data_IF_040112237760
#
_entry.id   IF_040112237760
#
_cell.length_a   1.000
_cell.length_b   1.000
_cell.length_c   1.000
_cell.angle_alpha   90.00
_cell.angle_beta   90.00
_cell.angle_gamma   90.00
#
_symmetry.space_group_name_H-M   'P 1'
#
loop_
_entity.id
_entity.type
_entity.pdbx_description
1 polymer ?
#
# COMPACT_ATOMS: atom_id res chain seq x y z
N UNK A 1 -44.16 48.11 28.29
CA UNK A 1 -45.02 46.64 28.21
C UNK A 1 -45.28 46.44 26.75
N UNK A 2 -44.53 45.16 26.10
CA UNK A 2 -45.23 44.50 25.10
C UNK A 2 -44.24 43.27 24.78
N UNK A 3 -45.45 41.72 25.16
CA UNK A 3 -45.22 40.88 24.68
C UNK A 3 -44.89 40.31 23.76
N UNK A 4 -44.34 39.26 23.12
CA UNK A 4 -44.37 38.08 23.74
C UNK A 4 -44.52 37.17 22.44
N UNK A 5 -43.77 36.55 21.71
CA UNK A 5 -43.34 35.19 20.54
C UNK A 5 -42.19 35.26 19.88
N UNK A 6 -41.96 34.17 19.50
CA UNK A 6 -41.71 32.71 19.75
C UNK A 6 -41.04 31.88 19.18
N UNK A 7 -40.10 31.48 19.82
CA UNK A 7 -38.57 30.50 19.80
C UNK A 7 -39.17 29.57 18.74
N UNK A 8 -38.28 29.68 17.49
CA UNK A 8 -37.46 28.38 17.02
C UNK A 8 -36.40 28.94 15.95
N UNK A 9 -34.97 28.11 16.85
CA UNK A 9 -33.85 27.86 16.17
C UNK A 9 -34.31 26.98 14.69
N UNK A 10 -33.41 27.13 13.77
CA UNK A 10 -32.80 26.30 12.64
C UNK A 10 -31.79 26.41 11.87
N UNK A 11 -30.72 25.75 12.14
CA UNK A 11 -28.90 25.73 11.81
C UNK A 11 -28.78 25.32 10.63
N UNK A 12 -27.87 26.48 9.94
CA UNK A 12 -26.96 24.88 9.13
C UNK A 12 -25.21 25.51 9.07
N UNK A 13 -24.54 25.51 9.69
CA UNK A 13 -23.52 25.82 9.25
C UNK A 13 -22.74 24.24 9.15
N UNK A 14 -21.76 24.26 8.00
CA UNK A 14 -20.96 23.07 7.62
C UNK A 14 -21.55 21.87 7.82
N UNK A 15 -20.70 20.87 7.11
CA UNK A 15 -19.75 20.47 6.67
C UNK A 15 -19.46 19.42 5.27
N UNK A 16 -18.43 20.03 4.69
CA UNK A 16 -18.04 19.31 3.30
C UNK A 16 -17.62 17.93 3.66
N UNK A 17 -18.77 16.89 3.25
CA UNK A 17 -18.35 15.87 3.14
C UNK A 17 -17.47 15.32 2.11
N UNK A 18 -15.80 15.33 2.84
CA UNK A 18 -14.57 14.75 2.59
C UNK A 18 -14.78 13.38 2.36
N UNK A 19 -14.28 12.57 1.07
CA UNK A 19 -14.23 11.16 1.14
C UNK A 19 -13.92 10.88 2.47
N UNK A 20 -14.68 9.51 3.09
CA UNK A 20 -14.25 8.63 3.77
C UNK A 20 -12.90 7.82 4.15
N UNK A 21 -12.10 8.78 5.09
CA UNK A 21 -10.76 8.04 5.87
C UNK A 21 -11.58 7.69 6.68
N UNK A 22 -11.54 6.41 6.71
CA UNK A 22 -12.52 5.33 7.79
C UNK A 22 -10.90 5.47 9.20
N UNK A 23 -11.57 6.40 10.02
CA UNK A 23 -11.03 6.23 11.71
C UNK A 23 -9.97 5.09 11.45
N UNK A 24 -8.47 4.88 11.77
CA UNK A 24 -7.99 3.85 12.21
C UNK A 24 -8.05 3.44 13.49
N UNK A 25 -8.94 2.49 13.64
CA UNK A 25 -8.57 1.79 14.90
C UNK A 25 -7.21 1.61 15.14
N UNK A 26 -6.12 2.13 15.98
CA UNK A 26 -5.10 1.11 16.45
C UNK A 26 -4.96 -0.52 16.26
N UNK A 27 -4.94 -1.11 14.78
CA UNK A 27 -4.45 -1.85 14.37
C UNK A 27 -3.09 -2.14 15.54
N UNK A 28 -3.33 -3.73 16.72
CA UNK A 28 -2.91 -4.16 17.59
C UNK A 28 -1.48 -4.44 16.78
N UNK A 29 -0.28 -4.38 17.10
CA UNK A 29 0.99 -4.27 16.32
C UNK A 29 1.48 -5.56 16.16
N UNK A 30 1.06 -5.97 14.99
CA UNK A 30 1.29 -7.48 14.33
C UNK A 30 2.91 -7.50 14.26
N UNK A 31 3.29 -8.68 14.70
CA UNK A 31 4.82 -9.05 14.70
C UNK A 31 5.22 -8.09 13.52
N UNK A 32 6.11 -7.05 13.17
CA UNK A 32 6.61 -6.71 11.35
C UNK A 32 7.21 -7.57 11.59
N UNK A 33 6.99 -8.26 10.02
CA UNK A 33 7.70 -8.87 9.43
C UNK A 33 9.09 -8.54 9.26
N UNK A 34 9.91 -9.03 8.87
CA UNK A 34 11.45 -9.14 8.90
C UNK A 34 11.40 -8.18 7.46
N UNK A 35 12.15 -6.96 7.30
CA UNK A 35 11.66 -6.79 5.31
C UNK A 35 13.55 -6.95 4.92
N UNK A 36 13.44 -7.67 3.81
CA UNK A 36 14.68 -7.75 3.45
C UNK A 36 14.69 -7.04 2.05
N UNK A 37 15.90 -6.24 1.76
CA UNK A 37 16.39 -5.90 0.52
C UNK A 37 16.08 -5.79 -1.02
N UNK A 38 16.45 -5.40 -1.66
CA UNK A 38 16.02 -5.90 -3.20
C UNK A 38 17.67 -6.51 -3.54
N UNK A 39 18.95 -6.86 -3.21
CA UNK A 39 20.10 -7.46 -3.22
C UNK A 39 19.44 -8.95 -2.98
N UNK A 40 19.00 -9.24 -1.48
CA UNK A 40 18.69 -10.61 -1.12
C UNK A 40 17.92 -11.08 -2.09
N UNK A 41 16.89 -10.49 -2.37
CA UNK A 41 15.90 -11.05 -3.55
C UNK A 41 16.45 -10.96 -4.72
N UNK A 42 17.27 -10.62 -5.26
CA UNK A 42 18.35 -10.77 -6.54
C UNK A 42 18.71 -12.19 -5.96
N UNK A 43 19.39 -12.40 -5.15
CA UNK A 43 20.69 -13.88 -4.73
C UNK A 43 19.47 -14.88 -4.31
N UNK A 44 18.17 -14.15 -4.31
CA UNK A 44 17.06 -15.57 -3.43
C UNK A 44 16.24 -16.08 -4.44
N UNK A 45 16.11 -16.39 -5.65
CA UNK A 45 15.39 -16.61 -6.60
C UNK A 45 13.92 -17.28 -6.06
N UNK A 46 14.35 -18.30 -5.11
CA UNK A 46 12.93 -18.93 -4.66
C UNK A 46 12.36 -17.78 -3.78
N UNK A 47 12.82 -16.82 -2.78
CA UNK A 47 12.10 -16.09 -1.81
C UNK A 47 11.77 -14.90 -2.57
N UNK A 48 11.95 -14.89 -3.70
CA UNK A 48 11.46 -14.10 -4.72
C UNK A 48 10.45 -14.13 -5.68
N UNK A 49 10.33 -15.27 -5.95
CA UNK A 49 9.08 -15.85 -6.29
C UNK A 49 7.47 -16.02 -5.13
N UNK A 50 8.33 -16.70 -4.34
CA UNK A 50 7.27 -16.81 -3.11
C UNK A 50 6.68 -15.54 -2.81
N UNK A 51 7.60 -14.21 -2.68
CA UNK A 51 7.27 -12.61 -2.26
C UNK A 51 6.23 -12.19 -3.06
N UNK A 52 6.78 -12.37 -4.55
CA UNK A 52 6.05 -11.96 -5.73
C UNK A 52 4.03 -13.05 -5.68
N UNK A 53 4.26 -13.80 -5.52
CA UNK A 53 3.38 -14.97 -5.54
C UNK A 53 2.17 -13.96 -4.33
N UNK A 54 2.79 -13.98 -2.96
CA UNK A 54 1.98 -13.33 -1.77
C UNK A 54 1.41 -11.85 -2.20
N UNK A 55 1.96 -10.76 -3.25
CA UNK A 55 2.24 -10.02 -3.31
C UNK A 55 0.67 -9.68 -4.26
N UNK A 56 0.67 -10.42 -5.29
CA UNK A 56 -0.15 -10.79 -6.82
C UNK A 56 -1.45 -11.26 -5.88
N UNK A 57 -1.16 -12.44 -4.68
CA UNK A 57 -2.79 -12.56 -4.13
C UNK A 57 -3.16 -11.74 -3.29
N UNK A 58 -2.46 -10.65 -2.92
CA UNK A 58 -2.84 -9.85 -1.82
C UNK A 58 -2.94 -8.53 -2.07
N UNK A 59 -3.14 -8.05 -3.21
CA UNK A 59 -2.33 -6.14 -4.03
C UNK A 59 -2.75 -5.28 -2.74
N UNK A 60 -4.00 -5.10 -2.54
CA UNK A 60 -4.55 -4.36 -1.95
C UNK A 60 -4.07 -4.27 -0.33
N UNK A 61 -3.48 -5.53 0.31
CA UNK A 61 -2.63 -5.35 1.58
C UNK A 61 -1.39 -5.10 1.76
N UNK A 62 -1.14 -5.72 0.02
CA UNK A 62 0.64 -6.34 0.24
C UNK A 62 1.18 -4.84 -1.15
N UNK A 63 1.03 -4.44 -1.50
CA UNK A 63 1.41 -3.75 -2.93
C UNK A 63 2.14 -2.89 -2.22
N UNK A 64 2.50 -1.92 -1.40
CA UNK A 64 2.76 -1.02 -1.00
C UNK A 64 3.62 -0.91 0.30
N UNK A 65 3.83 -2.58 0.51
CA UNK A 65 5.09 -2.78 1.26
C UNK A 65 6.40 -2.81 1.15
N UNK A 66 7.40 -2.92 1.79
CA UNK A 66 8.43 -2.39 1.63
C UNK A 66 9.05 -4.17 0.58
N UNK A 67 8.53 -5.12 1.28
CA UNK A 67 8.81 -6.56 1.09
C UNK A 67 8.73 -6.84 -0.49
N UNK A 68 7.33 -6.43 -0.71
CA UNK A 68 6.51 -6.28 -2.45
C UNK A 68 7.37 -5.28 -2.69
N UNK A 69 7.40 -4.33 -2.77
CA UNK A 69 8.30 -3.40 -3.63
C UNK A 69 9.46 -3.75 -4.00
N UNK A 70 10.55 -4.58 -2.79
CA UNK A 70 11.75 -4.92 -3.38
C UNK A 70 11.88 -5.99 -4.17
N UNK A 71 11.18 -7.15 -4.01
CA UNK A 71 10.99 -7.74 -4.75
C UNK A 71 10.36 -7.75 -6.00
N UNK A 72 9.62 -6.98 -6.04
CA UNK A 72 9.07 -6.60 -7.37
C UNK A 72 10.20 -6.02 -8.20
N UNK A 73 11.11 -5.13 -7.40
CA UNK A 73 12.23 -4.43 -8.39
C UNK A 73 13.16 -5.22 -8.36
N UNK A 74 13.41 -6.49 -7.81
CA UNK A 74 14.31 -7.22 -8.35
C UNK A 74 13.49 -8.41 -9.47
N UNK A 75 12.64 -8.22 -9.24
CA UNK A 75 12.00 -8.94 -11.07
C UNK A 75 11.88 -8.52 -11.99
N UNK A 76 12.05 -6.92 -11.86
CA UNK A 76 12.14 -5.99 -12.75
C UNK A 76 14.02 -6.26 -13.27
N UNK A 77 14.59 -5.95 -12.39
CA UNK A 77 16.37 -6.26 -12.58
C UNK A 77 16.38 -7.47 -13.50
N UNK A 78 16.28 -8.64 -13.02
CA UNK A 78 16.35 -9.89 -13.26
C UNK A 78 15.64 -9.95 -15.23
N UNK A 79 14.47 -9.53 -15.54
CA UNK A 79 13.79 -9.29 -16.63
C UNK A 79 15.01 -8.55 -17.61
N UNK A 80 15.13 -7.38 -16.89
CA UNK A 80 16.07 -6.12 -17.53
C UNK A 80 17.84 -7.09 -18.24
N UNK A 81 18.26 -7.98 -17.14
CA UNK A 81 19.60 -8.52 -17.27
C UNK A 81 19.41 -9.52 -18.43
N UNK A 82 18.57 -9.98 -18.27
CA UNK A 82 18.00 -10.88 -19.33
C UNK A 82 17.57 -10.71 -20.71
N UNK A 83 17.17 -9.09 -20.87
CA UNK A 83 16.89 -8.32 -21.87
C UNK A 83 18.11 -8.45 -22.46
N UNK A 84 19.25 -7.93 -21.61
CA UNK A 84 20.78 -7.63 -22.53
C UNK A 84 21.22 -8.44 -22.49
N UNK A 85 21.31 -9.94 -22.21
CA UNK A 85 21.95 -10.77 -22.19
C UNK A 85 21.77 -11.47 -23.43
N UNK A 86 20.45 -11.43 -24.22
CA UNK A 86 19.85 -11.59 -25.62
C UNK A 86 20.37 -11.07 -26.56
N UNK A 87 20.30 -9.76 -26.06
CA UNK A 87 20.93 -8.67 -26.98
C UNK A 87 22.22 -8.71 -27.44
N UNK A 88 23.01 -9.18 -26.69
CA UNK A 88 24.44 -9.14 -26.51
C UNK A 88 25.31 -10.65 -27.08
N UNK A 89 24.03 -11.71 -27.42
CA UNK A 89 24.24 -13.46 -28.08
C UNK A 89 24.23 -12.91 -29.33
N UNK A 90 23.23 -11.97 -30.00
CA UNK A 90 22.91 -12.20 -31.13
C UNK A 90 23.69 -11.11 -31.75
#
# INVERSE_FOLDING_TARGET
MNAGYTIMAVALAAFVTGCSSETEKPAEAAPKAEVFDVQYYLNNDQARRQMLVQCQDNPGALEDTPNCVNATEAAKQVRRQEMRDAINKG
#
